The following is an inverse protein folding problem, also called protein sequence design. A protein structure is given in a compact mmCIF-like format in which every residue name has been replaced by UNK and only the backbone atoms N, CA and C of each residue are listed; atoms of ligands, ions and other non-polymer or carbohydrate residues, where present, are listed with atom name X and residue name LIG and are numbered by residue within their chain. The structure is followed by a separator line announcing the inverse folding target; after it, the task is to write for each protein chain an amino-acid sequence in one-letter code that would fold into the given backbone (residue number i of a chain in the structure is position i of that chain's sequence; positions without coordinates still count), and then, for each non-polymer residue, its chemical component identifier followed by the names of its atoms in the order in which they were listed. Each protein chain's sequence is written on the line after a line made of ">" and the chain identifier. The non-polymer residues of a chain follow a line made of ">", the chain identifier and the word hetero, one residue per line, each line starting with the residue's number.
data_IF_515255345484
#
_entry.id   IF_515255345484
#
_cell.length_a   1.000
_cell.length_b   1.000
_cell.length_c   1.000
_cell.angle_alpha   90.00
_cell.angle_beta   90.00
_cell.angle_gamma   90.00
#
_symmetry.space_group_name_H-M   'P 1'
#
loop_
_entity.id
_entity.type
_entity.pdbx_description
1 polymer ?
#
# COMPACT_ATOMS: atom_id res chain seq x y z
N UNK A 1 3.73 -2.38 -8.86
CA UNK A 1 4.46 -3.29 -7.53
C UNK A 1 4.41 -4.74 -7.69
N UNK A 2 2.98 -5.32 -7.04
CA UNK A 2 3.19 -6.70 -7.00
C UNK A 2 3.48 -7.76 -8.19
N UNK A 3 2.95 -6.72 -9.16
CA UNK A 3 2.81 -7.67 -10.65
C UNK A 3 4.65 -7.63 -10.79
N UNK A 4 4.89 -6.16 -11.12
CA UNK A 4 6.02 -5.75 -11.10
C UNK A 4 7.14 -6.87 -10.72
N UNK A 5 7.17 -7.07 -9.28
CA UNK A 5 7.89 -7.81 -8.53
C UNK A 5 7.96 -9.48 -8.80
N UNK A 6 6.81 -9.76 -9.79
CA UNK A 6 6.49 -11.10 -10.36
C UNK A 6 5.78 -11.99 -9.32
N UNK A 7 4.81 -11.39 -8.75
CA UNK A 7 3.95 -12.31 -7.76
C UNK A 7 2.75 -12.89 -8.64
N UNK A 8 2.62 -14.20 -8.20
CA UNK A 8 1.76 -15.12 -8.62
C UNK A 8 -0.17 -13.85 -8.63
N UNK A 9 -0.58 -14.07 -9.74
CA UNK A 9 -2.08 -13.14 -10.47
C UNK A 9 -2.90 -13.43 -8.95
N UNK A 10 -3.11 -15.14 -8.73
CA UNK A 10 -3.78 -15.27 -7.44
C UNK A 10 -3.79 -14.96 -6.80
N UNK A 11 -2.56 -14.92 -5.72
CA UNK A 11 -1.78 -14.35 -4.82
C UNK A 11 -2.13 -12.77 -4.61
N UNK A 12 -1.71 -12.06 -5.77
CA UNK A 12 -2.10 -10.49 -5.95
C UNK A 12 -3.89 -10.54 -5.57
N UNK A 13 -4.79 -11.21 -6.51
CA UNK A 13 -5.96 -11.02 -6.39
C UNK A 13 -6.66 -11.53 -4.57
N UNK A 14 -6.08 -12.16 -4.50
CA UNK A 14 -6.29 -12.45 -2.52
C UNK A 14 -5.92 -10.79 -1.65
N UNK A 15 -4.75 -10.25 -2.49
CA UNK A 15 -3.99 -9.59 -1.61
C UNK A 15 -4.91 -7.80 -1.62
N UNK A 16 -5.46 -7.99 -3.25
CA UNK A 16 -6.38 -7.25 -3.84
C UNK A 16 -7.92 -7.08 -3.33
N UNK A 17 -8.55 -8.59 -2.33
CA UNK A 17 -9.85 -8.37 -2.06
C UNK A 17 -9.77 -7.92 -0.49
N UNK A 18 -8.15 -7.61 0.26
CA UNK A 18 -8.36 -7.04 1.62
C UNK A 18 -7.84 -5.66 1.50
N UNK A 19 -7.19 -5.28 0.18
CA UNK A 19 -7.07 -3.11 0.61
C UNK A 19 -7.87 -2.92 0.26
N UNK A 20 -8.65 -2.78 -0.61
CA UNK A 20 -10.27 -1.81 -0.88
C UNK A 20 -10.86 -1.91 -0.19
N UNK A 21 -11.37 -2.81 0.87
CA UNK A 21 -12.62 -3.11 1.81
C UNK A 21 -12.66 -2.53 2.35
N UNK A 22 -11.65 -2.01 3.69
CA UNK A 22 -11.50 -0.98 4.69
C UNK A 22 -12.89 -0.22 4.31
N UNK A 23 -14.36 -0.55 5.42
CA UNK A 23 -15.18 -0.02 5.85
C UNK A 23 -14.60 1.05 7.29
N UNK A 24 -14.90 2.34 7.23
CA UNK A 24 -14.59 2.92 8.91
C UNK A 24 -15.63 3.77 9.50
N UNK A 25 -15.66 4.00 10.70
CA UNK A 25 -16.78 4.74 11.28
C UNK A 25 -16.05 4.89 12.45
N UNK A 26 -16.57 6.40 12.60
CA UNK A 26 -15.86 7.16 14.35
C UNK A 26 -16.29 7.85 14.73
N UNK A 27 -16.19 7.04 15.92
CA UNK A 27 -16.71 7.97 17.47
C UNK A 27 -16.81 9.14 17.25
N UNK A 28 -17.77 9.92 17.39
CA UNK A 28 -18.09 11.52 17.39
C UNK A 28 -19.06 12.08 18.41
N UNK A 29 -17.93 12.40 19.34
CA UNK A 29 -19.34 12.98 21.01
C UNK A 29 -20.31 11.36 21.53
N UNK A 30 -19.31 10.67 21.30
CA UNK A 30 -20.22 9.40 22.02
C UNK A 30 -21.16 8.69 20.90
N UNK A 31 -21.51 9.34 19.82
CA UNK A 31 -22.26 8.26 18.57
C UNK A 31 -21.03 8.20 17.97
N UNK A 32 -21.32 6.65 17.01
CA UNK A 32 -20.58 6.00 15.59
C UNK A 32 -21.65 6.95 14.81
N UNK A 33 -20.59 7.24 13.84
CA UNK A 33 -20.92 7.51 12.48
C UNK A 33 -21.31 6.84 11.31
N UNK A 34 -22.05 6.99 10.41
CA UNK A 34 -22.17 5.98 9.44
C UNK A 34 -20.68 5.57 8.71
N UNK A 35 -21.06 4.10 8.80
CA UNK A 35 -20.05 3.65 8.06
C UNK A 35 -19.64 4.32 6.30
N UNK A 36 -18.00 4.55 6.23
CA UNK A 36 -17.62 5.05 4.71
C UNK A 36 -16.85 4.35 4.84
N UNK A 37 -16.57 4.08 3.14
CA UNK A 37 -15.40 3.34 2.49
C UNK A 37 -14.11 3.99 2.78
N UNK A 38 -13.08 3.30 3.20
CA UNK A 38 -11.86 4.21 3.33
C UNK A 38 -11.50 3.61 1.43
N UNK A 39 -10.68 5.24 1.13
CA UNK A 39 -10.54 5.22 -0.33
C UNK A 39 -9.16 5.09 -0.63
N UNK A 40 -8.65 4.94 0.47
CA UNK A 40 -6.92 4.71 0.27
C UNK A 40 -6.65 4.02 1.81
N UNK A 41 -5.42 3.22 1.58
CA UNK A 41 -4.76 2.65 3.36
C UNK A 41 -4.95 1.12 3.35
N UNK A 42 -4.61 0.57 4.50
CA UNK A 42 -5.25 -0.86 4.77
C UNK A 42 -5.40 -0.28 6.27
N UNK A 43 -6.11 -1.54 7.14
CA UNK A 43 -7.12 -0.95 8.02
C UNK A 43 -5.31 -0.79 9.55
N UNK A 44 -5.46 0.14 10.18
CA UNK A 44 -4.51 0.04 10.92
C UNK A 44 -4.71 -1.43 12.11
N UNK A 45 -3.88 -2.03 12.16
CA UNK A 45 -3.81 -3.90 12.49
C UNK A 45 -3.78 -4.16 12.10
N UNK A 46 -4.15 -4.57 11.04
CA UNK A 46 -4.13 -5.63 9.98
C UNK A 46 -2.90 -6.07 9.88
N UNK A 47 -2.65 -7.60 10.31
CA UNK A 47 -1.53 -8.29 10.35
C UNK A 47 -1.19 -8.68 8.76
N UNK A 48 -1.48 -8.28 8.09
CA UNK A 48 -0.77 -8.11 6.30
C UNK A 48 -0.24 -6.72 6.15
N UNK A 49 -0.74 -5.54 6.56
CA UNK A 49 -0.04 -4.28 6.43
C UNK A 49 1.63 -4.26 6.84
N UNK A 50 2.10 -4.44 7.41
CA UNK A 50 3.41 -4.92 7.99
C UNK A 50 4.01 -5.58 6.85
N UNK A 51 3.58 -6.15 6.46
CA UNK A 51 4.56 -6.99 4.69
C UNK A 51 4.16 -6.17 3.49
N UNK A 52 3.12 -5.39 3.33
CA UNK A 52 2.88 -4.60 2.29
C UNK A 52 3.44 -3.65 2.15
N UNK A 53 3.98 -3.29 3.39
CA UNK A 53 4.50 -1.81 3.91
C UNK A 53 6.48 -2.56 3.23
N UNK A 54 6.97 -3.64 3.62
CA UNK A 54 7.77 -3.99 3.33
C UNK A 54 8.55 -4.30 1.91
N UNK A 55 7.27 -5.02 1.54
CA UNK A 55 7.23 -4.87 -0.16
C UNK A 55 7.13 -3.90 -1.09
N UNK A 56 6.63 -2.75 -0.50
CA UNK A 56 6.37 -1.64 -1.12
C UNK A 56 7.64 -0.48 -0.82
N UNK A 57 8.32 -0.86 0.21
CA UNK A 57 9.95 -0.25 0.11
C UNK A 57 10.87 -0.80 -0.12
N UNK A 58 10.84 -2.22 -0.50
CA UNK A 58 11.73 -2.90 -1.24
C UNK A 58 11.24 -2.40 -2.90
N UNK A 59 10.39 -2.44 -3.49
CA UNK A 59 9.84 -1.54 -4.83
C UNK A 59 10.62 -0.41 -5.08
N UNK A 60 9.83 0.55 -4.27
CA UNK A 60 10.45 1.65 -4.15
C UNK A 60 11.71 1.82 -4.13
N UNK A 61 12.64 1.05 -3.24
CA UNK A 61 14.26 1.20 -3.18
C UNK A 61 14.76 0.98 -4.77
N UNK A 62 14.02 -0.34 -5.07
CA UNK A 62 14.71 -0.48 -6.87
C UNK A 62 14.13 -0.04 -7.22
N UNK A 63 13.34 0.80 -7.24
CA UNK A 63 13.03 2.17 -8.45
C UNK A 63 13.96 3.37 -8.30
N UNK A 64 14.18 3.29 -6.88
CA UNK A 64 15.07 4.38 -6.80
C UNK A 64 16.26 3.96 -7.42
N UNK A 65 16.89 3.20 -7.05
CA UNK A 65 18.21 2.25 -7.86
C UNK A 65 18.45 2.38 -9.17
N UNK A 66 17.21 2.87 -9.85
CA UNK A 66 17.04 2.56 -11.16
C UNK A 66 17.35 3.68 -11.88
N UNK A 67 16.62 4.66 -11.04
CA UNK A 67 16.61 6.53 -11.39
C UNK A 67 17.96 6.53 -11.38
N UNK A 68 18.98 6.15 -10.39
CA UNK A 68 20.43 6.86 -10.16
C UNK A 68 20.76 6.41 -11.35
N UNK A 69 20.74 5.22 -12.18
CA UNK A 69 21.64 4.86 -13.06
C UNK A 69 20.92 5.67 -14.40
N UNK A 70 20.31 6.48 -14.83
CA UNK A 70 19.65 7.22 -15.50
C UNK A 70 20.72 8.83 -15.62
N UNK A 71 21.42 9.13 -16.66
CA UNK A 71 22.21 9.65 -17.29
C UNK A 71 22.08 11.54 -16.74
N UNK A 72 20.49 11.30 -17.11
CA UNK A 72 20.00 12.75 -17.00
C UNK A 72 19.53 13.10 -15.03
N UNK A 73 19.35 12.02 -14.46
CA UNK A 73 19.18 12.07 -12.95
C UNK A 73 20.49 12.85 -11.78
N UNK A 74 19.89 13.86 -11.62
CA UNK A 74 20.50 14.44 -10.27
C UNK A 74 20.24 14.64 -9.25
N UNK A 75 21.00 14.50 -8.05
CA UNK A 75 20.64 15.13 -7.04
C UNK A 75 20.28 16.41 -6.45
N UNK A 76 18.75 16.58 -5.83
CA UNK A 76 18.34 18.08 -5.73
C UNK A 76 19.72 18.46 -4.56
N UNK A 77 20.33 19.81 -5.09
CA UNK A 77 20.62 20.55 -4.09
C UNK A 77 20.76 20.29 -2.36
#
# INVERSE_FOLDING_TARGET
>A
MLVELGFPQKFISWIMECVPTVSYSSVLNGGLTKPFQGKRGIRQGDPMAPYLFVIAMEYLHRELHMLTMNPNFQFHP
#
